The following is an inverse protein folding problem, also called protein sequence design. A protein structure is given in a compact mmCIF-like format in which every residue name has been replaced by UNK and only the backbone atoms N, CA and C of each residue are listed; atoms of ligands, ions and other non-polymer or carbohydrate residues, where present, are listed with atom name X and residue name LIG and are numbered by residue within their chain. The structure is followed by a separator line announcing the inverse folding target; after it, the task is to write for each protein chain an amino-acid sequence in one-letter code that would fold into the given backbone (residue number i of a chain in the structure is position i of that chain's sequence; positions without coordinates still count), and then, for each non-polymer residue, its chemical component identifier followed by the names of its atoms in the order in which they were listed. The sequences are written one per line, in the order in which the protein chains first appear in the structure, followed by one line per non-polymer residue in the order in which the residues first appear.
data_IF_416827528206
#
_entry.id   IF_416827528206
#
_cell.length_a   1.000
_cell.length_b   1.000
_cell.length_c   1.000
_cell.angle_alpha   90.00
_cell.angle_beta   90.00
_cell.angle_gamma   90.00
#
_symmetry.space_group_name_H-M   'P 1'
#
loop_
_entity.id
_entity.type
_entity.pdbx_description
1 polymer ?
#
# COMPACT_ATOMS: atom_id res chain seq x y z
N UNK A 1 48.43 -1.11 35.00
CA UNK A 1 47.88 -2.39 34.85
C UNK A 1 46.04 -1.87 34.76
N UNK A 2 45.46 -0.96 34.00
CA UNK A 2 45.10 -0.89 32.63
C UNK A 2 44.01 -1.49 32.31
N UNK A 3 42.47 -1.30 32.18
CA UNK A 3 41.60 -1.15 31.71
C UNK A 3 40.62 -1.95 31.82
N UNK A 4 39.74 -1.93 32.55
CA UNK A 4 38.42 -2.74 32.47
C UNK A 4 36.86 -1.50 32.33
N UNK A 5 37.05 -0.67 31.77
CA UNK A 5 36.46 0.74 31.79
C UNK A 5 35.77 0.88 30.37
N UNK A 6 35.07 0.13 29.96
CA UNK A 6 34.41 0.41 28.26
C UNK A 6 34.08 -0.95 27.58
N UNK A 7 32.72 -1.44 27.63
CA UNK A 7 32.00 -2.39 27.88
C UNK A 7 30.09 -2.22 27.97
N UNK A 8 29.88 -0.71 27.48
CA UNK A 8 28.46 -1.04 27.95
C UNK A 8 27.86 -0.06 27.13
N UNK A 9 28.35 0.44 25.95
CA UNK A 9 27.53 1.21 24.68
C UNK A 9 27.13 0.51 23.36
N UNK A 10 27.62 -0.97 23.48
CA UNK A 10 27.45 -2.00 22.57
C UNK A 10 26.06 -2.18 22.51
N UNK A 11 24.99 -2.33 23.26
CA UNK A 11 23.51 -2.83 23.35
C UNK A 11 22.66 -1.91 22.93
N UNK A 12 23.46 -0.88 21.79
CA UNK A 12 22.27 -0.04 21.38
C UNK A 12 21.94 0.18 19.90
N UNK A 13 22.92 -1.18 19.26
CA UNK A 13 22.61 -1.23 17.61
C UNK A 13 22.31 -2.63 17.07
N UNK A 14 21.86 -3.53 17.84
CA UNK A 14 21.47 -4.50 17.55
C UNK A 14 20.07 -4.15 17.46
N UNK A 15 19.29 -3.54 17.51
CA UNK A 15 17.79 -3.16 16.81
C UNK A 15 17.50 -2.63 15.56
N UNK A 16 18.86 -2.65 14.64
CA UNK A 16 18.64 -2.00 13.76
C UNK A 16 18.73 -2.99 12.41
N UNK A 17 18.78 -4.01 12.59
CA UNK A 17 18.83 -5.31 11.84
C UNK A 17 17.78 -6.31 11.74
N UNK A 18 16.53 -5.55 11.85
CA UNK A 18 15.58 -6.70 11.26
C UNK A 18 14.96 -6.07 9.91
N UNK A 19 15.81 -5.40 9.28
CA UNK A 19 14.81 -4.68 8.49
C UNK A 19 15.42 -5.54 6.76
N UNK A 20 16.41 -6.82 6.74
CA UNK A 20 16.95 -6.80 5.55
C UNK A 20 16.97 -8.25 5.41
N UNK A 21 15.86 -8.45 4.52
CA UNK A 21 16.02 -10.46 4.13
C UNK A 21 14.51 -10.49 3.60
N UNK A 22 13.41 -9.37 3.13
CA UNK A 22 12.32 -9.65 2.65
C UNK A 22 12.68 -9.87 1.02
N UNK A 23 13.67 -10.54 0.95
CA UNK A 23 14.28 -10.87 -0.50
C UNK A 23 13.27 -11.90 -1.63
N UNK A 24 12.25 -11.13 -2.13
CA UNK A 24 12.12 -10.81 -3.74
C UNK A 24 12.30 -12.53 -3.79
N UNK A 25 10.60 -12.86 -3.51
CA UNK A 25 9.60 -14.16 -3.89
C UNK A 25 9.41 -12.50 -5.10
N UNK A 26 9.02 -13.47 -6.13
CA UNK A 26 8.17 -12.43 -7.23
C UNK A 26 6.71 -12.57 -6.61
N UNK A 27 6.29 -11.77 -6.68
CA UNK A 27 5.00 -11.80 -6.69
C UNK A 27 4.01 -12.66 -7.26
N UNK A 28 3.15 -13.57 -7.00
CA UNK A 28 2.34 -14.61 -7.87
C UNK A 28 1.87 -14.06 -9.10
N UNK A 29 1.63 -14.71 -10.19
CA UNK A 29 1.56 -13.88 -11.18
C UNK A 29 0.38 -13.10 -11.00
N UNK A 30 -0.76 -13.58 -10.37
CA UNK A 30 -1.99 -13.13 -9.90
C UNK A 30 -1.12 -12.09 -9.26
N UNK A 31 -0.83 -11.39 -8.11
CA UNK A 31 -1.01 -10.53 -7.97
C UNK A 31 -0.34 -9.31 -8.42
N UNK A 32 0.44 -9.22 -9.20
CA UNK A 32 1.07 -8.48 -10.56
C UNK A 32 -0.21 -8.19 -11.32
N UNK A 33 -0.94 -8.94 -12.04
CA UNK A 33 -1.92 -8.80 -12.60
C UNK A 33 -3.13 -8.20 -11.99
N UNK A 34 -3.27 -8.29 -10.70
CA UNK A 34 -4.31 -7.77 -9.88
C UNK A 34 -3.82 -6.50 -9.69
N UNK A 35 -2.45 -6.22 -9.30
CA UNK A 35 -2.21 -4.55 -9.13
C UNK A 35 -2.17 -3.80 -10.31
N UNK A 36 -1.59 -4.83 -11.16
CA UNK A 36 -1.88 -3.80 -12.72
C UNK A 36 -3.20 -3.47 -13.05
N UNK A 37 -4.37 -4.19 -13.51
CA UNK A 37 -6.00 -3.95 -13.18
C UNK A 37 -6.29 -2.61 -12.79
N UNK A 38 -6.03 -3.07 -11.15
CA UNK A 38 -6.75 -2.08 -10.16
C UNK A 38 -6.08 -0.93 -10.16
N UNK A 39 -4.57 -0.58 -10.93
CA UNK A 39 -4.06 0.62 -11.01
C UNK A 39 -4.63 1.13 -12.18
N UNK A 40 -5.11 0.34 -13.00
CA UNK A 40 -5.86 0.86 -14.48
C UNK A 40 -7.31 1.08 -14.13
N UNK A 41 -7.62 0.92 -12.99
CA UNK A 41 -9.36 0.76 -12.46
C UNK A 41 -9.10 2.62 -12.05
N UNK A 42 -7.97 2.43 -10.91
CA UNK A 42 -8.01 4.21 -10.50
C UNK A 42 -8.00 5.18 -11.26
N UNK A 43 -6.79 4.85 -12.20
CA UNK A 43 -6.87 5.77 -13.02
C UNK A 43 -8.06 6.39 -13.80
N UNK A 44 -8.44 5.19 -14.00
CA UNK A 44 -10.22 5.34 -15.12
C UNK A 44 -10.65 6.33 -14.10
N UNK A 45 -11.06 6.26 -13.26
CA UNK A 45 -11.85 6.99 -12.17
C UNK A 45 -11.26 8.05 -12.22
N UNK A 46 -10.22 8.38 -11.61
CA UNK A 46 -9.48 9.72 -11.34
C UNK A 46 -9.66 10.77 -12.63
N UNK A 47 -10.02 9.76 -13.85
CA UNK A 47 -10.15 10.83 -15.46
C UNK A 47 -11.89 10.89 -15.13
N UNK A 48 -12.37 10.21 -15.08
CA UNK A 48 -13.54 10.27 -14.45
C UNK A 48 -14.33 11.55 -13.53
N UNK A 49 -13.35 11.45 -12.36
CA UNK A 49 -13.34 12.21 -11.23
C UNK A 49 -13.16 13.95 -11.99
N UNK A 50 -12.30 13.81 -12.59
CA UNK A 50 -11.28 15.14 -13.19
C UNK A 50 -12.83 15.70 -14.16
N UNK A 51 -13.00 14.92 -15.33
CA UNK A 51 -14.89 15.79 -16.05
C UNK A 51 -15.92 15.30 -14.98
N UNK A 52 -15.83 14.60 -13.64
CA UNK A 52 -17.43 15.31 -13.47
C UNK A 52 -16.72 15.06 -11.66
N UNK A 53 -16.30 16.49 -11.24
CA UNK A 53 -16.34 16.60 -9.92
C UNK A 53 -17.34 16.33 -8.80
N UNK A 54 -16.79 15.16 -8.19
CA UNK A 54 -17.68 14.99 -7.02
C UNK A 54 -16.72 14.99 -5.50
N UNK A 55 -17.24 15.79 -4.32
CA UNK A 55 -16.52 16.20 -3.28
C UNK A 55 -16.02 14.99 -2.44
N UNK A 56 -17.06 13.81 -2.45
CA UNK A 56 -16.24 12.74 -1.43
C UNK A 56 -15.36 11.74 -2.24
N UNK A 57 -15.14 11.50 -3.76
CA UNK A 57 -14.60 10.87 -4.56
C UNK A 57 -12.50 11.19 -4.23
N UNK A 58 -12.29 12.37 -4.42
CA UNK A 58 -10.91 12.58 -4.07
C UNK A 58 -10.33 11.87 -3.07
N UNK A 59 -10.86 11.91 -1.83
CA UNK A 59 -10.26 10.90 -0.54
C UNK A 59 -10.52 9.90 -0.99
N UNK A 60 -11.03 9.18 -1.32
CA UNK A 60 -11.68 7.64 -1.80
C UNK A 60 -10.30 7.31 -2.32
N UNK A 61 -10.12 8.16 -3.64
CA UNK A 61 -9.32 7.66 -4.82
C UNK A 61 -7.53 7.94 -4.12
N UNK A 62 -7.69 8.68 -3.15
CA UNK A 62 -5.92 8.38 -2.17
C UNK A 62 -6.24 7.59 -1.53
N UNK A 63 -7.01 7.19 -0.71
CA UNK A 63 -6.93 6.19 0.15
C UNK A 63 -6.74 4.80 -0.95
N UNK A 64 -7.30 4.44 -2.10
CA UNK A 64 -7.05 3.84 -3.28
C UNK A 64 -5.50 3.49 -3.56
N UNK A 65 -5.14 4.70 -4.02
CA UNK A 65 -3.84 4.54 -4.23
C UNK A 65 -2.47 4.24 -3.32
N UNK A 66 -3.06 4.26 -1.98
CA UNK A 66 -1.94 4.61 -0.61
C UNK A 66 -2.27 2.49 -0.35
N UNK A 67 -3.54 2.39 -0.52
CA UNK A 67 -3.69 0.69 -0.74
C UNK A 67 -3.10 -0.18 -1.49
N UNK A 68 -3.42 0.63 -2.71
CA UNK A 68 -2.44 -0.44 -4.34
C UNK A 68 -0.84 0.02 -3.43
N UNK A 69 -0.55 0.69 -2.94
CA UNK A 69 1.30 0.91 -2.93
C UNK A 69 1.69 -0.15 -1.66
N UNK A 70 0.47 -0.04 -0.76
CA UNK A 70 0.80 -1.11 0.27
C UNK A 70 1.05 -2.61 -0.25
N UNK A 71 -0.18 -3.28 -0.83
CA UNK A 71 -0.17 -4.38 -1.31
C UNK A 71 0.86 -4.46 -2.14
N UNK A 72 1.10 -3.51 -3.15
CA UNK A 72 2.64 -3.86 -3.82
C UNK A 72 3.94 -4.32 -3.00
N UNK A 73 3.97 -3.41 -1.94
CA UNK A 73 4.79 -3.73 -0.78
C UNK A 73 4.97 -4.77 0.37
N UNK A 74 3.74 -5.03 0.68
CA UNK A 74 3.26 -6.19 1.74
C UNK A 74 3.60 -7.59 1.58
N UNK A 75 3.85 -8.66 2.42
CA UNK A 75 3.91 -9.74 2.41
C UNK A 75 2.70 -10.56 2.35
N UNK A 76 2.74 -11.76 1.98
CA UNK A 76 1.75 -12.45 0.83
C UNK A 76 0.47 -12.47 2.03
N UNK A 77 1.15 -12.81 3.59
CA UNK A 77 0.08 -12.96 4.45
C UNK A 77 -1.04 -11.93 4.63
N UNK A 78 -0.23 -10.57 4.48
CA UNK A 78 -1.30 -9.16 4.21
C UNK A 78 -1.69 -8.95 2.83
N UNK A 79 -1.43 -9.57 1.70
CA UNK A 79 -2.34 -9.40 0.52
C UNK A 79 -3.83 -9.61 0.74
N UNK A 80 -4.13 -10.62 1.31
CA UNK A 80 -5.84 -10.74 1.00
C UNK A 80 -6.50 -9.71 1.48
N UNK A 81 -6.27 -9.21 3.16
CA UNK A 81 -7.00 -7.97 3.89
C UNK A 81 -7.13 -6.72 3.02
N UNK A 82 -5.94 -6.98 2.37
CA UNK A 82 -5.07 -5.34 1.71
C UNK A 82 -6.27 -5.42 0.01
N UNK A 83 -6.42 -6.71 -0.65
CA UNK A 83 -6.72 -7.08 -2.03
C UNK A 83 -8.51 -6.36 -1.19
N UNK A 84 -9.15 -7.38 -0.47
CA UNK A 84 -10.54 -6.89 -0.11
C UNK A 84 -10.75 -5.02 0.13
N UNK A 85 -10.04 -4.59 1.00
CA UNK A 85 -9.75 -3.16 1.77
C UNK A 85 -9.37 -2.18 0.09
N UNK A 86 -8.90 -2.73 -0.80
CA UNK A 86 -8.47 -1.98 -2.14
C UNK A 86 -9.79 -2.11 -2.77
N UNK A 87 -10.75 -3.11 -2.92
CA UNK A 87 -11.85 -3.61 -3.60
C UNK A 87 -12.87 -2.57 -3.21
N UNK A 88 -13.09 -2.68 -2.14
CA UNK A 88 -14.28 -1.42 -0.82
C UNK A 88 -13.80 -0.27 -1.50
N UNK A 89 -12.37 0.27 -1.40
CA UNK A 89 -12.22 1.66 -1.53
C UNK A 89 -13.13 1.85 -3.08
N UNK A 90 -12.44 0.65 -3.87
CA UNK A 90 -12.94 1.15 -5.67
C UNK A 90 -14.56 1.48 -5.42
N UNK A 91 -15.10 0.41 -4.86
CA UNK A 91 -16.11 0.29 -4.74
C UNK A 91 -17.06 1.67 -4.16
N UNK A 92 -16.69 2.19 -3.10
CA UNK A 92 -16.78 3.69 -2.43
C UNK A 92 -16.52 4.90 -3.61
N UNK A 93 -15.65 4.97 -3.67
CA UNK A 93 -15.06 5.78 -5.03
C UNK A 93 -16.24 5.66 -6.54
N UNK A 94 -16.42 4.40 -6.90
CA UNK A 94 -17.87 4.63 -7.83
C UNK A 94 -18.89 5.37 -7.33
N UNK A 95 -18.83 4.76 -6.24
CA UNK A 95 -20.61 4.95 -5.44
C UNK A 95 -20.51 6.73 -5.57
N UNK A 96 -19.46 7.54 -5.17
CA UNK A 96 -19.14 8.54 -5.18
C UNK A 96 -19.67 9.51 -6.16
N UNK A 97 -18.34 8.87 -7.20
CA UNK A 97 -18.68 9.39 -8.31
C UNK A 97 -19.98 9.46 -8.86
N UNK A 98 -20.77 8.38 -8.76
CA UNK A 98 -22.21 7.97 -9.34
C UNK A 98 -23.21 9.00 -8.54
N UNK A 99 -23.04 9.35 -7.46
CA UNK A 99 -24.04 10.57 -6.99
C UNK A 99 -23.76 11.82 -7.40
N UNK A 100 -21.94 12.32 -7.53
CA UNK A 100 -21.63 13.90 -8.40
C UNK A 100 -22.49 13.84 -9.83
N UNK A 101 -23.65 12.94 -9.94
CA UNK A 101 -24.38 13.14 -11.36
C UNK A 101 -25.29 13.70 -11.62
#
# INVERSE_FOLDING_TARGET
MTAFRRLIPALAISLWLGGALAADRPAPSSDNAYAAAKSAEIEMLKVRASSAPALGAGPVLMEADDLLRRFRQAPAAERGSLRAQLDAALARAELELSRGR
#
